data_IF_241112169771
#
_entry.id   IF_241112169771
#
_cell.length_a   1.000
_cell.length_b   1.000
_cell.length_c   1.000
_cell.angle_alpha   90.00
_cell.angle_beta   90.00
_cell.angle_gamma   90.00
#
_symmetry.space_group_name_H-M   'P 1'
#
loop_
_entity.id
_entity.type
_entity.pdbx_description
1 polymer ?
#
# COMPACT_ATOMS: atom_id res chain seq x y z
N UNK A 1 -36.04 20.87 -0.25
CA UNK A 1 -35.93 21.69 -1.69
C UNK A 1 -34.81 20.58 -2.32
N UNK A 2 -35.99 19.80 -3.01
CA UNK A 2 -35.26 18.93 -4.29
C UNK A 2 -34.84 19.64 -5.63
N UNK A 3 -33.51 19.84 -5.25
CA UNK A 3 -32.23 20.00 -6.55
C UNK A 3 -32.43 19.12 -7.17
N UNK A 4 -33.19 19.02 -8.39
CA UNK A 4 -33.20 18.13 -9.54
C UNK A 4 -31.86 18.00 -10.11
N UNK A 5 -30.84 17.32 -9.38
CA UNK A 5 -29.80 17.22 -9.84
C UNK A 5 -29.28 16.47 -10.90
N UNK A 6 -28.98 16.93 -12.33
CA UNK A 6 -28.57 16.31 -13.30
C UNK A 6 -27.81 15.24 -13.42
N UNK A 7 -28.14 13.73 -13.10
CA UNK A 7 -27.30 13.34 -13.00
C UNK A 7 -26.17 12.68 -14.19
N UNK A 8 -24.92 12.22 -14.62
CA UNK A 8 -23.97 12.62 -15.54
C UNK A 8 -24.38 11.02 -15.96
N UNK A 9 -24.58 10.12 -15.32
CA UNK A 9 -24.21 8.46 -15.53
C UNK A 9 -22.82 7.97 -15.47
N UNK A 10 -21.93 9.04 -14.65
CA UNK A 10 -21.16 8.55 -13.98
C UNK A 10 -20.68 8.98 -12.67
N UNK A 11 -20.55 7.67 -12.55
CA UNK A 11 -20.63 7.63 -10.81
C UNK A 11 -19.74 7.98 -10.02
N UNK A 12 -18.32 7.80 -10.71
CA UNK A 12 -17.11 9.21 -10.26
C UNK A 12 -17.66 10.14 -9.96
N UNK A 13 -18.68 11.16 -10.73
CA UNK A 13 -18.90 12.65 -10.72
C UNK A 13 -20.12 12.58 -9.90
N UNK A 14 -20.85 12.26 -10.38
CA UNK A 14 -22.36 11.85 -9.22
C UNK A 14 -22.43 11.44 -7.85
N UNK A 15 -21.10 10.68 -7.61
CA UNK A 15 -21.34 10.13 -6.20
C UNK A 15 -22.59 9.85 -5.64
N UNK A 16 -23.30 8.62 -6.13
CA UNK A 16 -24.66 8.14 -5.52
C UNK A 16 -24.30 7.77 -4.20
N UNK A 17 -23.33 7.24 -3.63
CA UNK A 17 -22.81 6.30 -2.46
C UNK A 17 -23.33 7.71 -1.26
N UNK A 18 -22.98 8.96 -1.42
CA UNK A 18 -22.19 10.34 -0.81
C UNK A 18 -23.77 10.25 0.10
N UNK A 19 -24.97 10.42 -0.85
CA UNK A 19 -26.01 9.83 0.08
C UNK A 19 -26.18 9.45 1.73
N UNK A 20 -25.40 8.13 1.90
CA UNK A 20 -25.30 7.01 2.91
C UNK A 20 -24.19 7.21 3.61
N UNK A 21 -23.46 8.29 3.48
CA UNK A 21 -22.59 9.06 4.16
C UNK A 21 -22.67 9.83 5.21
N UNK A 22 -22.88 10.12 6.84
CA UNK A 22 -22.98 10.65 7.53
C UNK A 22 -21.99 12.02 7.11
N UNK A 23 -22.26 13.02 7.43
CA UNK A 23 -21.91 14.67 7.24
C UNK A 23 -20.63 15.14 7.37
N UNK A 24 -19.93 14.44 8.88
CA UNK A 24 -18.41 14.32 8.88
C UNK A 24 -18.06 13.70 7.70
N UNK A 25 -18.20 12.58 7.64
CA UNK A 25 -17.45 11.84 6.11
C UNK A 25 -17.60 12.43 4.80
N UNK A 26 -18.70 13.41 4.85
CA UNK A 26 -18.92 14.15 3.21
C UNK A 26 -17.47 15.00 2.83
N UNK A 27 -17.26 15.41 3.91
CA UNK A 27 -16.28 16.73 3.89
C UNK A 27 -14.83 16.51 4.00
N UNK A 28 -14.53 14.62 4.18
CA UNK A 28 -12.91 14.27 4.41
C UNK A 28 -12.16 14.68 3.17
N UNK A 29 -11.01 15.65 3.42
CA UNK A 29 -9.66 15.71 2.90
C UNK A 29 -8.90 15.27 2.60
N UNK A 30 -8.97 14.06 1.51
CA UNK A 30 -7.53 12.98 1.51
C UNK A 30 -6.38 14.05 1.07
N UNK A 31 -5.22 13.86 1.88
CA UNK A 31 -4.04 14.42 2.38
C UNK A 31 -3.41 14.01 0.53
N UNK A 32 -2.38 14.77 -0.31
CA UNK A 32 -1.94 14.62 -1.11
C UNK A 32 -0.86 14.15 -0.97
N UNK A 33 -0.40 12.72 -0.21
CA UNK A 33 0.98 12.41 0.03
C UNK A 33 1.08 10.71 -0.18
N UNK A 34 1.96 10.02 -0.24
CA UNK A 34 2.00 8.66 -0.05
C UNK A 34 1.65 8.07 1.02
N UNK A 35 0.94 6.72 0.97
CA UNK A 35 0.55 6.01 2.35
C UNK A 35 1.89 5.92 3.69
N UNK A 36 2.95 6.19 2.96
CA UNK A 36 3.81 5.98 4.22
C UNK A 36 4.42 7.28 4.78
N UNK A 37 4.52 8.38 3.90
CA UNK A 37 4.43 9.90 4.36
C UNK A 37 2.93 9.89 5.51
N UNK A 38 2.06 9.70 5.06
CA UNK A 38 0.76 9.72 5.85
C UNK A 38 0.96 9.29 6.99
N UNK A 39 1.13 7.69 7.13
CA UNK A 39 1.99 6.84 8.30
C UNK A 39 2.95 7.39 9.05
N UNK A 40 3.73 8.03 8.85
CA UNK A 40 4.97 8.57 9.52
C UNK A 40 4.32 9.74 10.30
N UNK A 41 3.47 10.31 10.00
CA UNK A 41 3.42 11.75 10.55
C UNK A 41 2.08 11.00 11.75
N UNK A 42 1.17 10.37 11.66
CA UNK A 42 0.64 9.77 12.72
C UNK A 42 1.17 9.10 13.50
N UNK A 43 2.15 8.14 12.98
CA UNK A 43 2.82 7.09 14.23
C UNK A 43 4.01 8.20 15.22
N UNK A 44 3.83 9.58 15.30
CA UNK A 44 4.59 10.29 16.17
C UNK A 44 5.58 9.60 17.09
N UNK A 45 4.64 8.45 17.77
CA UNK A 45 5.26 8.15 18.84
C UNK A 45 5.65 6.76 18.31
N UNK A 46 6.84 6.16 18.27
CA UNK A 46 7.60 4.97 17.92
C UNK A 46 7.24 3.80 19.21
N UNK A 47 6.57 4.13 19.97
CA UNK A 47 6.80 3.01 20.90
C UNK A 47 5.29 2.79 20.86
N UNK A 48 3.98 3.79 20.36
CA UNK A 48 2.82 2.73 20.24
C UNK A 48 2.43 1.49 19.20
N UNK A 49 1.81 0.66 19.63
CA UNK A 49 2.11 -0.80 19.11
C UNK A 49 1.31 -0.74 17.39
N UNK A 50 1.57 -0.27 16.49
CA UNK A 50 1.66 -0.72 15.22
C UNK A 50 0.49 -1.67 14.64
N UNK A 51 0.61 -3.12 15.07
CA UNK A 51 0.35 -4.15 14.47
C UNK A 51 0.52 -5.48 15.58
N UNK A 52 -0.46 -6.46 15.74
CA UNK A 52 -0.49 -7.30 16.56
C UNK A 52 -0.42 -8.74 15.51
N UNK A 53 0.51 -9.50 15.47
CA UNK A 53 0.76 -10.95 15.11
C UNK A 53 1.30 -11.99 15.51
N UNK A 54 0.41 -13.08 15.76
CA UNK A 54 0.60 -14.30 16.43
C UNK A 54 0.79 -13.24 17.58
N UNK A 55 0.44 -12.73 18.61
CA UNK A 55 0.77 -12.60 19.94
C UNK A 55 1.99 -11.58 20.44
N UNK A 56 2.70 -11.16 18.93
CA UNK A 56 4.10 -10.42 18.80
C UNK A 56 3.33 -8.80 18.99
N UNK A 57 3.58 -7.93 19.61
CA UNK A 57 3.81 -6.60 19.33
C UNK A 57 4.28 -5.97 18.52
N UNK A 58 4.61 -5.33 17.77
CA UNK A 58 5.20 -4.57 17.11
C UNK A 58 4.91 -2.61 16.43
N UNK A 59 5.86 -2.49 17.09
CA UNK A 59 5.58 -0.72 17.42
C UNK A 59 5.94 0.05 15.96
N UNK A 60 5.57 0.89 16.04
CA UNK A 60 5.72 2.45 15.23
C UNK A 60 7.14 2.02 14.34
N UNK A 61 7.87 2.60 15.72
CA UNK A 61 9.57 2.07 15.79
C UNK A 61 10.41 1.03 14.92
N UNK A 62 9.33 -0.13 15.10
CA UNK A 62 10.09 -1.44 14.66
C UNK A 62 9.50 -1.08 12.78
N UNK A 63 8.51 -0.58 13.47
CA UNK A 63 7.95 -0.85 11.25
C UNK A 63 8.87 -0.05 10.61
N UNK A 64 9.11 1.36 10.81
CA UNK A 64 10.01 2.12 10.00
C UNK A 64 11.36 1.94 9.74
N UNK A 65 11.71 1.04 11.06
CA UNK A 65 13.01 0.42 10.77
C UNK A 65 13.42 -0.40 9.97
N UNK A 66 12.20 -1.15 9.60
CA UNK A 66 12.58 -2.67 8.73
C UNK A 66 12.32 -1.96 7.43
N UNK A 67 11.01 -1.12 7.58
CA UNK A 67 10.67 -0.18 6.01
C UNK A 67 12.00 -0.06 5.28
N UNK A 68 13.34 1.12 6.16
CA UNK A 68 14.22 1.90 6.23
C UNK A 68 15.23 0.69 5.36
N UNK A 69 15.60 -0.13 6.26
CA UNK A 69 16.60 -1.59 6.10
C UNK A 69 16.15 -2.11 4.85
N UNK A 70 14.21 -2.23 4.21
CA UNK A 70 14.01 -3.00 3.50
C UNK A 70 14.12 -2.08 2.03
N UNK A 71 13.75 -1.19 2.30
CA UNK A 71 14.18 0.38 1.19
C UNK A 71 15.39 0.27 0.73
N UNK A 72 16.35 0.40 1.66
CA UNK A 72 17.95 -0.11 1.27
C UNK A 72 18.17 -1.22 0.73
N UNK A 73 17.59 -2.32 1.30
CA UNK A 73 18.00 -3.64 0.29
C UNK A 73 17.59 -3.83 -1.03
N UNK A 74 16.60 -3.30 -1.32
CA UNK A 74 16.03 -2.98 -3.23
C UNK A 74 16.59 -2.00 -3.56
N UNK A 75 16.95 -1.41 -2.67
CA UNK A 75 18.39 -0.02 -3.53
C UNK A 75 19.16 -0.90 -3.81
N UNK A 76 20.00 -1.30 -3.15
CA UNK A 76 21.25 -2.52 -3.10
C UNK A 76 20.84 -3.70 -4.41
N UNK A 77 19.77 -4.17 -4.43
CA UNK A 77 18.94 -5.21 -5.82
C UNK A 77 19.15 -4.65 -6.75
N UNK A 78 18.99 -3.17 -6.93
CA UNK A 78 19.56 -2.72 -8.37
C UNK A 78 17.64 -1.90 -8.54
N UNK A 79 16.42 -2.12 -7.31
CA UNK A 79 15.10 -1.78 -7.44
C UNK A 79 15.54 0.18 -7.70
N UNK A 80 14.66 0.31 -8.65
CA UNK A 80 14.66 1.88 -9.29
C UNK A 80 13.51 2.41 -8.63
N UNK A 81 13.07 3.43 -9.03
CA UNK A 81 11.54 4.50 -9.37
C UNK A 81 11.16 3.82 -11.00
N UNK A 82 9.89 3.24 -10.59
CA UNK A 82 8.99 2.81 -11.97
C UNK A 82 8.74 1.16 -11.83
N UNK A 83 10.23 0.40 -11.01
CA UNK A 83 10.31 -0.87 -11.14
C UNK A 83 8.94 -1.81 -10.61
N UNK A 84 8.34 -2.53 -11.28
CA UNK A 84 7.65 -3.68 -10.56
C UNK A 84 8.37 -4.96 -9.54
N UNK A 85 7.85 -4.94 -8.68
CA UNK A 85 8.26 -6.03 -7.40
C UNK A 85 7.31 -7.33 -6.90
N UNK A 86 6.68 -8.39 -7.74
CA UNK A 86 6.21 -9.15 -7.90
C UNK A 86 5.83 -9.61 -6.21
N UNK A 87 4.91 -9.78 -6.09
CA UNK A 87 4.86 -10.44 -4.65
C UNK A 87 3.56 -11.43 -3.99
N UNK A 88 4.08 -12.84 -3.92
CA UNK A 88 3.27 -13.65 -3.45
C UNK A 88 3.65 -14.12 -1.94
N UNK A 89 3.54 -12.99 -1.10
CA UNK A 89 3.20 -13.54 0.26
C UNK A 89 1.79 -13.11 0.42
N UNK A 90 1.76 -13.99 1.90
CA UNK A 90 0.40 -13.75 2.98
C UNK A 90 0.54 -12.85 3.56
N UNK A 91 -0.81 -12.78 4.68
CA UNK A 91 -1.05 -11.56 5.14
C UNK A 91 0.06 -11.01 6.44
N UNK A 92 1.60 -11.15 5.90
CA UNK A 92 2.59 -11.14 7.12
C UNK A 92 2.61 -9.85 7.25
N UNK A 93 3.88 -9.38 8.49
CA UNK A 93 4.21 -7.95 8.88
C UNK A 93 5.37 -7.78 7.75
N UNK A 94 5.88 -8.40 7.17
CA UNK A 94 6.78 -8.42 5.58
C UNK A 94 6.23 -7.68 5.05
N UNK A 95 5.10 -8.07 4.74
CA UNK A 95 4.53 -7.57 3.56
C UNK A 95 3.94 -5.92 3.87
N UNK A 96 3.77 -5.36 4.32
CA UNK A 96 3.84 -4.27 5.11
C UNK A 96 5.13 -3.32 5.13
N UNK A 97 6.44 -4.29 5.61
CA UNK A 97 7.52 -3.47 5.19
C UNK A 97 8.15 -3.15 3.74
N UNK A 98 7.68 -4.15 2.77
CA UNK A 98 7.88 -4.25 1.72
C UNK A 98 7.11 -2.96 0.90
N UNK A 99 5.62 -3.23 1.25
CA UNK A 99 4.85 -1.71 0.40
C UNK A 99 5.50 -0.72 0.76
N UNK A 100 5.67 -0.37 1.90
CA UNK A 100 6.05 1.52 2.60
C UNK A 100 7.69 1.06 2.18
N UNK A 101 8.07 0.33 2.06
CA UNK A 101 9.63 0.34 1.09
C UNK A 101 9.62 1.00 -0.57
N UNK A 102 9.06 0.11 -0.80
CA UNK A 102 8.57 0.19 -2.40
C UNK A 102 7.95 1.50 -2.64
N UNK A 103 6.81 1.62 -2.12
CA UNK A 103 6.43 3.23 -2.38
C UNK A 103 7.39 4.28 -2.19
N UNK A 104 8.59 4.25 -0.69
CA UNK A 104 9.47 4.79 -0.28
C UNK A 104 10.63 5.18 -1.51
N UNK A 105 10.67 4.21 -2.39
CA UNK A 105 11.98 4.44 -3.24
C UNK A 105 10.93 4.87 -4.49
N UNK A 106 9.55 4.48 -4.87
CA UNK A 106 9.04 5.06 -6.28
C UNK A 106 8.94 3.29 -6.91
N UNK A 107 9.01 2.65 -6.58
CA UNK A 107 8.74 1.19 -7.24
C UNK A 107 6.83 0.70 -6.58
N UNK A 108 6.80 -0.26 -7.15
CA UNK A 108 5.16 -0.47 -7.03
C UNK A 108 5.26 -1.96 -6.84
N UNK A 109 4.28 -2.56 -6.07
CA UNK A 109 4.32 -4.05 -5.70
C UNK A 109 3.14 -4.58 -6.58
N UNK A 110 3.43 -5.86 -7.29
CA UNK A 110 2.70 -6.29 -8.37
C UNK A 110 2.19 -7.68 -7.47
N UNK A 111 1.07 -7.10 -6.95
CA UNK A 111 0.42 -7.99 -5.79
C UNK A 111 -0.83 -9.34 -6.42
N UNK A 112 -0.81 -10.75 -7.02
CA UNK A 112 -1.50 -11.50 -7.64
C UNK A 112 -1.99 -12.64 -7.02
N UNK A 113 -3.19 -13.21 -7.01
CA UNK A 113 -3.77 -14.34 -6.37
C UNK A 113 -4.14 -14.83 -7.55
N UNK A 114 -3.12 -15.29 -8.59
CA UNK A 114 -3.59 -15.99 -10.09
C UNK A 114 -3.17 -17.67 -10.01
N UNK A 115 -3.23 -18.02 -11.18
CA UNK A 115 -2.39 -19.58 -11.67
C UNK A 115 -0.95 -19.42 -11.29
N UNK A 116 -0.48 -20.29 -11.14
CA UNK A 116 1.14 -20.11 -11.56
C UNK A 116 1.63 -19.78 -12.47
N UNK A 117 0.59 -20.31 -13.54
CA UNK A 117 1.33 -19.98 -14.91
C UNK A 117 1.24 -18.22 -15.45
N UNK A 118 -0.10 -17.76 -14.97
CA UNK A 118 -0.24 -16.18 -15.04
C UNK A 118 0.54 -15.86 -14.14
N UNK A 119 1.35 -15.50 -12.76
CA UNK A 119 2.20 -15.23 -11.92
C UNK A 119 3.60 -15.27 -12.69
N UNK A 120 3.73 -16.51 -13.48
CA UNK A 120 5.03 -16.55 -14.40
C UNK A 120 5.09 -15.32 -15.18
N UNK A 121 4.15 -15.36 -16.13
CA UNK A 121 3.70 -14.71 -17.33
C UNK A 121 3.69 -12.83 -16.54
N UNK A 122 3.29 -12.91 -15.35
CA UNK A 122 3.29 -11.37 -14.98
C UNK A 122 4.42 -10.89 -14.64
N UNK A 123 5.47 -12.04 -14.29
CA UNK A 123 6.92 -11.67 -13.53
C UNK A 123 7.52 -11.22 -15.12
N UNK A 124 7.58 -12.11 -15.77
CA UNK A 124 8.56 -12.01 -16.96
C UNK A 124 7.66 -10.35 -17.93
N UNK A 125 6.79 -10.39 -17.56
CA UNK A 125 6.10 -8.84 -18.38
C UNK A 125 7.45 -7.38 -17.47
N UNK A 126 7.30 -8.14 -16.15
CA UNK A 126 7.29 -6.72 -15.52
C UNK A 126 9.07 -6.69 -15.22
N UNK A 127 9.92 -7.72 -16.01
CA UNK A 127 11.39 -7.50 -16.48
C UNK A 127 11.41 -6.99 -14.59
N UNK A 128 10.89 -7.72 -13.60
CA UNK A 128 11.16 -8.09 -12.27
C UNK A 128 13.14 -8.31 -11.69
N UNK A 129 13.87 -7.53 -11.22
CA UNK A 129 15.15 -7.79 -10.83
C UNK A 129 14.73 -8.81 -9.29
N UNK A 130 13.53 -8.99 -8.97
CA UNK A 130 13.17 -9.05 -7.43
C UNK A 130 11.90 -9.58 -7.01
N UNK A 131 11.93 -11.16 -6.70
CA UNK A 131 10.60 -11.62 -6.38
C UNK A 131 10.75 -11.79 -5.09
N UNK A 132 9.03 -11.82 -4.41
CA UNK A 132 9.07 -12.06 -2.95
C UNK A 132 7.96 -13.46 -2.95
N UNK A 133 8.49 -14.01 -2.28
CA UNK A 133 7.95 -15.60 -2.06
C UNK A 133 7.41 -16.05 -0.25
N UNK A 134 6.45 -16.78 -0.26
CA UNK A 134 6.08 -17.71 0.98
C UNK A 134 6.64 -18.71 0.88
N UNK A 135 7.38 -19.27 1.96
CA UNK A 135 8.28 -20.57 1.62
C UNK A 135 7.23 -21.26 2.46
#
# INVERSE_FOLDING_TARGET
MNENVMLTGKPSIDRPWMKFYPDVLRGIQVPACTVEQYLSVRAADPNVVAMHYYGVDITWGTVFRKVDATARALQVLGVKQGDQIPVFLRSVPEFIYLLLAAERIGASLLCRDNTLEENIEAVQKANAKVIFVHD
#
